data_IF_332407792489
#
_entry.id   IF_332407792489
#
_cell.length_a   1.000
_cell.length_b   1.000
_cell.length_c   1.000
_cell.angle_alpha   90.00
_cell.angle_beta   90.00
_cell.angle_gamma   90.00
#
_symmetry.space_group_name_H-M   'P 1'
#
loop_
_entity.id
_entity.type
_entity.pdbx_description
1 polymer ?
#
# COMPACT_ATOMS: atom_id res chain seq x y z
N UNK A 1 35.77 -93.48 43.05
CA UNK A 1 35.48 -92.32 43.14
C UNK A 1 35.16 -92.10 41.41
N UNK A 2 33.34 -91.59 41.26
CA UNK A 2 33.30 -91.18 39.90
C UNK A 2 32.81 -90.30 39.95
N UNK A 3 33.41 -89.54 39.39
CA UNK A 3 33.00 -88.17 38.69
C UNK A 3 31.86 -87.57 37.67
N UNK A 4 30.68 -87.53 38.23
CA UNK A 4 29.67 -86.67 37.18
C UNK A 4 29.54 -85.38 36.23
N UNK A 5 30.12 -85.60 35.43
CA UNK A 5 30.09 -84.56 34.59
C UNK A 5 28.61 -83.40 34.60
N UNK A 6 28.69 -82.71 35.13
CA UNK A 6 26.97 -82.14 34.48
C UNK A 6 27.47 -81.00 33.10
N UNK A 7 26.28 -81.29 32.22
CA UNK A 7 26.69 -80.53 30.87
C UNK A 7 25.33 -79.70 31.27
N UNK A 8 25.62 -78.12 31.62
CA UNK A 8 24.77 -77.13 31.16
C UNK A 8 23.85 -76.84 29.98
N UNK A 9 23.16 -77.15 29.38
CA UNK A 9 22.35 -76.86 28.20
C UNK A 9 22.45 -75.40 28.17
N UNK A 10 23.06 -74.79 27.19
CA UNK A 10 23.00 -72.78 27.06
C UNK A 10 21.79 -72.90 26.10
N UNK A 11 21.20 -72.23 26.34
CA UNK A 11 19.78 -71.98 24.99
C UNK A 11 20.30 -70.71 24.59
N UNK A 12 20.25 -70.45 23.64
CA UNK A 12 20.07 -69.29 22.95
C UNK A 12 19.36 -68.69 22.48
N UNK A 13 18.63 -67.59 23.25
CA UNK A 13 17.73 -66.73 23.02
C UNK A 13 17.91 -65.43 22.54
N UNK A 14 16.68 -65.25 21.42
CA UNK A 14 17.38 -63.78 20.63
C UNK A 14 16.64 -63.12 21.18
N UNK A 15 16.68 -61.93 22.22
CA UNK A 15 16.23 -61.51 23.01
C UNK A 15 15.79 -59.57 21.69
N UNK A 16 14.99 -59.90 20.97
CA UNK A 16 14.69 -58.41 20.09
C UNK A 16 13.87 -58.12 21.43
N UNK A 17 14.58 -56.89 22.06
CA UNK A 17 14.40 -55.58 23.03
C UNK A 17 14.01 -54.23 21.96
N UNK A 18 12.24 -53.91 22.07
CA UNK A 18 12.35 -52.74 22.07
C UNK A 18 12.32 -51.26 23.03
N UNK A 19 13.02 -51.86 23.81
CA UNK A 19 13.05 -50.39 24.92
C UNK A 19 14.57 -50.88 25.57
N UNK A 20 15.63 -49.86 24.97
CA UNK A 20 16.96 -50.54 25.96
C UNK A 20 16.86 -49.54 27.33
N UNK A 21 17.04 -50.46 28.21
CA UNK A 21 17.15 -50.00 29.39
C UNK A 21 18.80 -50.15 29.82
N UNK A 22 19.75 -49.09 29.06
CA UNK A 22 21.24 -48.74 29.74
C UNK A 22 21.75 -49.20 31.25
N UNK A 23 22.42 -50.11 32.00
CA UNK A 23 22.41 -50.38 33.35
C UNK A 23 23.86 -50.32 33.02
N UNK A 24 24.73 -49.13 33.56
CA UNK A 24 26.07 -49.01 34.17
C UNK A 24 26.83 -50.21 34.65
N UNK A 25 27.70 -50.61 34.78
CA UNK A 25 28.71 -51.93 35.32
C UNK A 25 28.59 -51.98 36.72
N UNK A 26 27.69 -50.94 37.52
CA UNK A 26 27.09 -51.20 38.66
C UNK A 26 25.72 -51.16 39.10
N UNK A 27 25.05 -51.66 38.29
CA UNK A 27 23.63 -51.78 37.92
C UNK A 27 22.93 -50.55 38.14
N UNK A 28 23.16 -49.21 38.21
CA UNK A 28 22.76 -48.07 37.71
C UNK A 28 21.73 -48.03 36.27
N UNK A 29 20.36 -47.48 36.57
CA UNK A 29 19.42 -47.46 35.47
C UNK A 29 20.08 -46.38 34.99
N UNK A 30 20.58 -45.84 33.64
CA UNK A 30 20.75 -44.66 33.41
C UNK A 30 19.32 -44.39 31.95
N UNK A 31 19.32 -43.37 31.64
CA UNK A 31 18.13 -43.17 31.05
C UNK A 31 19.03 -42.45 29.78
N UNK A 32 18.43 -43.54 29.10
CA UNK A 32 19.19 -42.85 27.43
C UNK A 32 18.26 -41.89 27.06
N UNK A 33 17.97 -40.44 27.18
CA UNK A 33 17.22 -39.47 26.31
C UNK A 33 17.89 -39.31 24.78
N UNK A 34 17.71 -40.21 24.12
CA UNK A 34 18.27 -40.12 22.65
C UNK A 34 17.34 -39.03 22.22
N UNK A 35 16.39 -38.14 22.93
CA UNK A 35 15.38 -37.31 21.60
C UNK A 35 16.16 -36.10 21.68
N UNK A 36 16.05 -35.49 20.47
CA UNK A 36 16.33 -33.91 20.04
C UNK A 36 15.67 -33.17 20.55
N UNK A 37 14.32 -33.31 21.62
CA UNK A 37 13.44 -32.52 21.74
C UNK A 37 13.42 -33.19 23.76
N UNK A 38 13.39 -32.24 24.57
CA UNK A 38 13.30 -32.41 25.76
C UNK A 38 12.12 -31.24 25.90
N UNK A 39 11.49 -32.09 27.27
CA UNK A 39 10.67 -31.14 28.31
C UNK A 39 11.52 -30.38 29.56
N UNK A 40 10.93 -29.39 29.26
CA UNK A 40 11.31 -28.17 30.63
C UNK A 40 9.87 -27.58 31.60
N UNK A 41 9.26 -28.23 32.46
CA UNK A 41 8.13 -27.55 32.73
C UNK A 41 7.09 -28.07 32.03
N UNK A 42 6.23 -27.37 31.37
CA UNK A 42 5.38 -27.54 30.34
C UNK A 42 6.04 -27.58 29.15
N UNK A 43 6.65 -26.79 29.02
CA UNK A 43 7.47 -26.25 27.58
C UNK A 43 8.25 -28.37 27.06
N UNK A 44 8.41 -27.43 25.92
CA UNK A 44 9.53 -28.66 24.63
C UNK A 44 10.21 -27.53 23.89
N UNK A 45 11.87 -27.93 24.21
CA UNK A 45 12.57 -27.30 23.49
C UNK A 45 13.67 -28.38 22.66
N UNK A 46 14.47 -27.94 21.79
CA UNK A 46 15.21 -28.47 21.12
C UNK A 46 16.68 -28.50 21.80
N UNK A 47 16.93 -29.92 22.66
CA UNK A 47 18.14 -29.74 23.08
C UNK A 47 19.44 -29.55 21.96
N UNK A 48 19.05 -30.00 20.81
CA UNK A 48 20.55 -30.21 20.46
C UNK A 48 20.79 -28.29 19.84
N UNK A 49 22.38 -27.62 19.97
CA UNK A 49 22.53 -26.69 19.14
C UNK A 49 22.25 -26.27 17.63
N UNK A 50 21.53 -27.09 17.11
CA UNK A 50 21.33 -26.77 15.65
C UNK A 50 19.32 -26.16 15.24
N UNK A 51 19.47 -26.06 14.62
CA UNK A 51 18.69 -25.61 14.27
C UNK A 51 17.14 -26.35 13.27
N UNK A 52 15.82 -25.92 13.88
CA UNK A 52 14.10 -26.88 13.48
C UNK A 52 14.50 -26.18 12.02
N UNK A 53 14.87 -27.56 10.58
CA UNK A 53 14.17 -27.80 9.73
C UNK A 53 13.01 -28.48 8.93
N UNK A 54 11.94 -28.37 8.54
CA UNK A 54 10.85 -29.07 8.06
C UNK A 54 10.89 -28.64 6.72
N UNK A 55 11.34 -30.05 5.90
CA UNK A 55 11.20 -30.18 4.73
C UNK A 55 13.40 -30.25 4.01
N UNK A 56 13.81 -30.22 5.07
CA UNK A 56 15.35 -29.61 4.65
C UNK A 56 16.14 -29.96 5.38
N UNK A 57 17.06 -30.68 5.71
CA UNK A 57 18.09 -31.35 6.31
C UNK A 57 19.40 -30.19 6.99
N UNK A 58 19.36 -29.48 5.94
CA UNK A 58 20.19 -27.83 5.98
C UNK A 58 20.13 -26.79 6.62
N UNK A 59 19.31 -26.37 7.77
CA UNK A 59 18.31 -25.17 7.89
C UNK A 59 19.29 -24.32 7.90
N UNK A 60 19.21 -23.02 7.51
CA UNK A 60 19.67 -21.44 6.84
C UNK A 60 19.14 -20.73 8.49
N UNK A 61 18.45 -20.68 9.50
CA UNK A 61 17.81 -19.91 10.22
C UNK A 61 17.40 -20.84 11.00
N UNK A 62 16.87 -20.06 12.82
CA UNK A 62 16.47 -21.48 13.42
C UNK A 62 15.08 -22.44 13.26
N UNK A 63 14.38 -21.24 12.26
CA UNK A 63 13.06 -22.46 12.31
C UNK A 63 13.15 -22.50 10.53
N UNK A 64 13.56 -22.82 9.69
CA UNK A 64 13.39 -23.13 8.31
C UNK A 64 12.08 -23.62 7.62
N UNK A 65 11.52 -23.85 6.77
CA UNK A 65 10.55 -24.11 6.33
C UNK A 65 11.06 -24.69 4.61
N UNK A 66 10.60 -25.40 3.57
CA UNK A 66 10.48 -25.71 2.70
C UNK A 66 9.24 -25.55 1.84
N UNK A 67 8.13 -25.52 2.65
CA UNK A 67 6.86 -25.64 1.96
C UNK A 67 6.30 -24.41 2.87
N UNK A 68 4.59 -24.63 2.86
CA UNK A 68 3.92 -23.40 2.90
C UNK A 68 4.05 -23.12 4.53
N UNK A 69 3.93 -21.82 5.27
CA UNK A 69 3.50 -21.82 6.83
C UNK A 69 2.41 -21.32 7.16
N UNK A 70 1.80 -21.80 7.77
CA UNK A 70 0.38 -21.32 8.82
C UNK A 70 0.23 -20.83 9.72
N UNK A 71 -0.45 -19.53 9.85
CA UNK A 71 -0.18 -19.31 11.17
C UNK A 71 -2.01 -19.37 11.29
N UNK A 72 -2.53 -19.81 12.40
CA UNK A 72 -3.53 -19.45 12.00
C UNK A 72 -3.98 -18.42 13.41
N UNK A 73 -3.40 -17.90 14.02
CA UNK A 73 -3.89 -16.89 15.02
C UNK A 73 -3.82 -15.48 14.69
N UNK A 74 -3.23 -15.36 13.43
CA UNK A 74 -3.13 -13.85 12.71
C UNK A 74 -4.31 -13.70 11.93
N UNK A 75 -5.43 -14.32 11.99
CA UNK A 75 -6.59 -14.43 11.19
C UNK A 75 -6.57 -14.80 9.39
N UNK A 76 -7.69 -14.77 9.03
CA UNK A 76 -7.78 -15.27 7.21
C UNK A 76 -7.66 -13.99 6.96
N UNK A 77 -6.66 -14.26 5.72
CA UNK A 77 -6.72 -13.28 4.76
C UNK A 77 -7.25 -13.29 3.48
N UNK A 78 -8.20 -12.89 3.19
CA UNK A 78 -9.46 -13.76 2.29
C UNK A 78 -8.94 -12.79 0.54
N UNK A 79 -8.23 -11.39 0.81
CA UNK A 79 -8.13 -10.63 -0.14
C UNK A 79 -6.36 -10.65 -0.32
N UNK A 80 -5.87 -11.21 0.07
CA UNK A 80 -4.02 -10.64 0.09
C UNK A 80 -3.53 -9.66 0.77
N UNK A 81 -4.56 -8.33 0.87
CA UNK A 81 -4.48 -7.31 1.44
C UNK A 81 -3.61 -7.01 2.65
N UNK A 82 -2.98 -7.78 3.35
CA UNK A 82 -2.52 -7.85 4.90
C UNK A 82 -1.18 -8.13 4.88
N UNK A 83 -0.42 -7.16 5.55
CA UNK A 83 1.13 -7.75 5.46
C UNK A 83 1.31 -8.26 6.63
N UNK A 84 2.22 -9.17 6.72
CA UNK A 84 3.14 -9.71 8.06
C UNK A 84 3.87 -8.75 8.88
N UNK A 85 3.73 -8.08 10.03
CA UNK A 85 4.01 -7.36 11.35
C UNK A 85 4.22 -7.88 12.38
N UNK A 86 4.91 -7.03 13.01
CA UNK A 86 5.26 -7.66 14.46
C UNK A 86 4.52 -6.41 15.76
N UNK A 87 4.26 -6.74 16.65
CA UNK A 87 3.60 -5.64 17.92
C UNK A 87 4.36 -5.43 19.08
N UNK A 88 4.47 -4.70 19.48
CA UNK A 88 5.31 -4.55 20.88
C UNK A 88 6.26 -4.82 21.39
N UNK A 89 5.35 -6.32 21.72
CA UNK A 89 6.30 -7.21 22.36
C UNK A 89 7.21 -7.87 20.94
N UNK A 90 6.82 -8.02 19.91
CA UNK A 90 7.74 -8.83 18.85
C UNK A 90 7.13 -10.13 18.17
N UNK A 91 5.86 -9.95 18.94
CA UNK A 91 4.91 -11.39 18.36
C UNK A 91 4.53 -10.88 16.49
N UNK A 92 4.48 -11.70 16.07
CA UNK A 92 4.12 -12.04 14.90
C UNK A 92 1.98 -11.12 14.58
N UNK A 93 2.32 -10.80 13.90
CA UNK A 93 0.85 -10.52 13.62
C UNK A 93 0.72 -9.52 12.20
N UNK A 94 -0.61 -8.83 11.88
CA UNK A 94 -0.75 -8.21 10.69
C UNK A 94 -1.40 -7.28 10.90
N UNK A 95 -1.30 -6.05 9.30
CA UNK A 95 -1.33 -4.96 9.05
C UNK A 95 -2.65 -4.79 7.67
N UNK A 96 -3.38 -4.03 7.44
CA UNK A 96 -3.64 -3.57 6.26
C UNK A 96 -2.54 -2.75 5.69
N UNK A 97 -2.17 -3.31 4.16
CA UNK A 97 -1.78 -2.50 3.44
C UNK A 97 -1.50 -1.07 3.12
N UNK A 98 -3.20 -0.55 3.09
CA UNK A 98 -3.40 0.67 3.10
C UNK A 98 -3.00 1.39 4.02
N UNK A 99 -3.12 1.19 5.71
CA UNK A 99 -2.78 1.54 6.48
C UNK A 99 -1.08 2.25 6.55
N UNK A 100 0.01 0.83 6.53
CA UNK A 100 1.17 1.79 6.04
C UNK A 100 1.30 2.85 5.18
N UNK A 101 -0.18 3.42 4.69
CA UNK A 101 0.01 4.91 3.87
C UNK A 101 -0.40 6.05 4.03
N UNK A 102 -0.38 5.98 5.78
CA UNK A 102 -1.33 7.23 6.41
C UNK A 102 -0.28 8.34 6.80
N UNK A 103 1.05 7.82 6.27
CA UNK A 103 1.66 8.94 7.01
C UNK A 103 2.68 10.09 5.43
N UNK A 104 2.02 11.18 5.40
CA UNK A 104 2.65 12.47 4.43
C UNK A 104 2.53 11.72 3.33
N UNK A 105 1.61 10.89 2.42
CA UNK A 105 1.61 10.48 1.03
C UNK A 105 1.11 11.30 0.08
N UNK A 106 1.41 11.66 -0.75
CA UNK A 106 1.14 12.42 -2.08
C UNK A 106 0.18 11.36 -2.61
N UNK A 107 -1.03 11.98 -2.50
CA UNK A 107 -2.01 10.79 -2.72
C UNK A 107 -2.22 11.55 -4.89
N UNK A 108 -2.34 10.99 -5.54
CA UNK A 108 -2.58 11.07 -6.93
C UNK A 108 -4.00 11.18 -7.85
N UNK A 109 -5.05 11.63 -7.95
CA UNK A 109 -6.29 11.59 -8.91
C UNK A 109 -5.71 11.33 -10.15
N UNK A 110 -6.58 10.88 -11.07
CA UNK A 110 -6.12 10.89 -12.23
C UNK A 110 -7.71 10.71 -13.10
N UNK A 111 -7.83 11.43 -14.21
CA UNK A 111 -8.69 11.12 -15.00
C UNK A 111 -8.72 10.52 -16.19
N UNK A 112 -10.04 9.55 -15.83
CA UNK A 112 -10.17 8.10 -16.49
C UNK A 112 -10.30 8.01 -18.14
N UNK A 113 -11.08 9.07 -18.59
CA UNK A 113 -11.11 9.64 -20.19
C UNK A 113 -11.20 10.74 -20.53
N UNK A 114 -11.20 11.31 -21.74
CA UNK A 114 -11.20 12.92 -22.36
C UNK A 114 -12.21 13.66 -21.73
N UNK A 115 -12.72 14.73 -21.42
CA UNK A 115 -13.84 15.38 -20.87
C UNK A 115 -13.82 16.49 -22.07
N UNK A 116 -15.03 16.61 -22.96
CA UNK A 116 -14.91 17.71 -24.13
C UNK A 116 -16.15 18.20 -23.77
N UNK A 117 -16.40 19.89 -23.91
CA UNK A 117 -17.03 20.32 -23.21
C UNK A 117 -16.84 22.38 -24.36
N UNK A 118 -17.88 22.62 -24.63
CA UNK A 118 -18.11 23.66 -25.23
C UNK A 118 -18.89 24.65 -24.02
N UNK A 119 -19.36 24.48 -22.36
CA UNK A 119 -20.01 25.06 -21.91
C UNK A 119 -19.23 26.25 -21.25
N UNK A 120 -19.67 27.75 -21.55
CA UNK A 120 -19.02 28.79 -20.99
C UNK A 120 -19.27 28.87 -19.62
N UNK A 121 -19.91 27.81 -18.60
CA UNK A 121 -20.55 28.00 -17.60
C UNK A 121 -19.46 26.89 -16.56
N UNK A 122 -18.59 27.08 -15.80
CA UNK A 122 -17.98 25.99 -14.98
C UNK A 122 -18.62 24.37 -14.83
N UNK A 123 -17.64 23.76 -15.33
CA UNK A 123 -18.16 22.03 -14.85
C UNK A 123 -16.95 21.73 -14.59
N UNK A 124 -16.97 20.36 -13.47
CA UNK A 124 -16.54 19.73 -12.72
C UNK A 124 -15.38 19.03 -13.79
N UNK A 125 -14.49 18.38 -13.58
CA UNK A 125 -13.51 17.75 -14.29
C UNK A 125 -13.58 16.66 -13.26
N UNK A 126 -14.89 15.26 -14.33
CA UNK A 126 -15.02 13.98 -13.14
C UNK A 126 -13.49 13.42 -12.41
N UNK A 127 -13.81 12.62 -11.43
CA UNK A 127 -12.06 11.74 -10.77
C UNK A 127 -10.80 12.87 -10.11
N UNK A 128 -10.69 13.97 -10.64
CA UNK A 128 -9.73 15.52 -10.74
C UNK A 128 -10.66 16.13 -9.30
N UNK A 129 -10.61 15.27 -8.13
CA UNK A 129 -11.03 15.84 -7.24
C UNK A 129 -10.62 14.75 -5.62
N UNK A 130 -10.54 15.55 -4.28
CA UNK A 130 -10.16 15.05 -2.98
C UNK A 130 -11.18 15.20 -1.84
N UNK A 131 -11.30 14.16 -1.83
CA UNK A 131 -11.64 14.80 -0.10
C UNK A 131 -10.82 15.24 1.14
N UNK A 132 -11.53 16.08 1.57
CA UNK A 132 -11.01 17.50 2.65
C UNK A 132 -11.39 17.26 3.83
N UNK A 133 -11.01 17.29 4.75
CA UNK A 133 -11.57 17.35 6.59
C UNK A 133 -11.44 18.60 7.25
N UNK A 134 -12.36 19.15 7.67
CA UNK A 134 -12.15 20.32 8.39
C UNK A 134 -10.86 20.54 9.48
N UNK A 135 -10.40 21.52 9.42
CA UNK A 135 -9.10 22.17 10.12
C UNK A 135 -7.53 21.16 9.57
N UNK A 136 -7.83 20.48 8.54
CA UNK A 136 -6.60 19.88 8.35
C UNK A 136 -5.86 20.44 6.64
N UNK A 137 -5.20 21.13 6.54
CA UNK A 137 -4.36 21.90 5.71
C UNK A 137 -3.52 21.04 4.72
N UNK A 138 -4.39 21.03 3.38
CA UNK A 138 -4.33 20.70 2.09
C UNK A 138 -3.35 21.53 1.32
N UNK A 139 -2.18 20.54 0.66
CA UNK A 139 -1.42 21.27 -0.99
C UNK A 139 -2.08 20.31 -1.72
N UNK A 140 -1.76 21.12 -2.84
CA UNK A 140 -3.02 20.60 -4.11
C UNK A 140 -2.17 21.00 -5.94
N UNK A 141 -1.53 19.88 -6.36
CA UNK A 141 -1.16 20.26 -7.71
C UNK A 141 -2.00 19.61 -8.75
N UNK A 142 -2.78 20.21 -9.77
CA UNK A 142 -3.26 19.76 -10.86
C UNK A 142 -2.03 19.76 -11.86
N UNK A 143 -2.40 18.79 -12.82
CA UNK A 143 -1.47 19.08 -14.31
C UNK A 143 -2.48 18.38 -15.30
N UNK A 144 -3.18 19.33 -16.24
CA UNK A 144 -4.02 18.79 -17.13
C UNK A 144 -3.68 19.39 -18.32
N UNK A 145 -3.25 18.59 -19.36
CA UNK A 145 -3.36 19.15 -20.95
C UNK A 145 -4.44 19.18 -21.35
N UNK A 146 -5.13 19.77 -22.08
CA UNK A 146 -5.78 19.94 -23.11
C UNK A 146 -5.70 20.35 -24.61
N UNK A 147 -6.82 20.15 -25.13
CA UNK A 147 -6.84 20.90 -26.99
C UNK A 147 -8.07 21.30 -26.60
N UNK A 148 -7.76 22.51 -27.38
CA UNK A 148 -9.22 23.37 -28.56
C UNK A 148 -9.64 23.32 -29.49
N UNK A 149 -10.72 23.56 -30.38
CA UNK A 149 -10.74 23.06 -31.70
C UNK A 149 -11.00 24.43 -32.09
N UNK A 150 -10.32 25.41 -31.80
CA UNK A 150 -10.43 26.63 -32.44
C UNK A 150 -8.71 27.17 -31.93
N UNK A 151 -8.13 28.10 -32.18
CA UNK A 151 -6.49 28.75 -31.62
C UNK A 151 -7.21 30.03 -31.05
N UNK A 152 -8.89 30.86 -31.19
CA UNK A 152 -9.28 31.69 -30.77
C UNK A 152 -10.46 31.18 -29.82
N UNK A 153 -10.32 30.25 -29.38
CA UNK A 153 -11.09 29.51 -28.54
C UNK A 153 -10.09 29.26 -26.72
N UNK A 154 -10.65 30.23 -26.01
CA UNK A 154 -9.81 30.12 -24.84
C UNK A 154 -10.78 29.18 -23.78
N UNK A 155 -10.26 29.33 -22.34
CA UNK A 155 -10.88 28.60 -21.27
C UNK A 155 -10.28 29.21 -20.03
N UNK A 156 -11.19 28.68 -18.79
CA UNK A 156 -10.95 29.36 -17.79
C UNK A 156 -10.83 27.86 -16.86
N UNK A 157 -9.52 27.70 -16.16
CA UNK A 157 -9.50 26.64 -15.10
C UNK A 157 -9.48 27.21 -13.44
N UNK A 158 -10.32 26.41 -12.46
CA UNK A 158 -10.29 26.50 -11.33
C UNK A 158 -10.62 25.44 -10.07
N UNK A 159 -10.81 25.76 -9.29
CA UNK A 159 -11.39 25.02 -8.27
C UNK A 159 -12.48 25.27 -7.45
N UNK A 160 -13.12 24.30 -7.14
CA UNK A 160 -14.38 24.25 -5.95
C UNK A 160 -14.51 23.44 -4.83
N UNK A 161 -14.97 24.02 -3.74
CA UNK A 161 -14.83 23.04 -2.71
C UNK A 161 -15.96 23.50 -1.06
N UNK A 162 -15.30 23.45 -0.26
CA UNK A 162 -16.46 23.06 1.00
C UNK A 162 -15.84 24.26 1.38
N UNK A 163 -16.51 25.19 2.35
CA UNK A 163 -15.85 26.20 3.02
C UNK A 163 -14.51 26.53 3.50
N UNK A 164 -13.76 27.04 3.24
CA UNK A 164 -12.33 27.33 3.99
C UNK A 164 -12.40 28.66 5.11
N UNK A 165 -11.24 28.36 5.58
CA UNK A 165 -10.29 29.05 6.70
C UNK A 165 -9.39 30.09 5.92
N UNK A 166 -8.88 29.38 5.19
CA UNK A 166 -7.40 29.57 4.53
C UNK A 166 -7.77 28.90 2.84
N UNK A 167 -7.32 29.92 1.90
CA UNK A 167 -7.08 29.48 0.56
C UNK A 167 -6.49 30.39 0.14
N UNK A 168 -4.95 30.01 -0.61
CA UNK A 168 -4.49 30.71 -1.64
C UNK A 168 -4.09 29.54 -2.77
N UNK A 169 -4.24 29.93 -4.06
CA UNK A 169 -3.55 29.07 -5.42
C UNK A 169 -3.30 29.91 -6.25
N UNK A 170 -2.41 29.29 -7.31
CA UNK A 170 -2.85 29.93 -8.39
C UNK A 170 -2.85 28.99 -9.91
N UNK A 171 -3.70 29.64 -10.46
CA UNK A 171 -3.94 28.76 -11.90
C UNK A 171 -3.07 29.74 -13.20
N UNK A 172 -2.59 28.66 -13.87
CA UNK A 172 -2.11 28.77 -14.74
C UNK A 172 -2.73 28.41 -16.08
N UNK A 173 -2.37 28.49 -17.50
CA UNK A 173 -2.30 27.95 -18.24
C UNK A 173 -2.43 28.73 -19.67
N UNK A 174 -2.10 27.63 -20.76
CA UNK A 174 -1.58 28.39 -22.51
C UNK A 174 -2.51 29.27 -23.11
N UNK A 175 -1.95 30.40 -23.61
CA UNK A 175 -2.54 31.13 -23.99
C UNK A 175 -2.35 31.15 -26.04
N UNK A 176 -0.95 31.29 -25.76
CA UNK A 176 -0.22 30.94 -27.37
C UNK A 176 1.18 29.99 -27.01
N UNK A 177 1.91 29.84 -27.97
CA UNK A 177 2.81 28.59 -28.29
C UNK A 177 4.28 29.21 -27.26
N UNK A 178 4.19 30.43 -26.87
CA UNK A 178 4.92 31.37 -25.84
C UNK A 178 4.76 32.18 -24.89
N UNK A 179 3.46 32.08 -24.49
CA UNK A 179 2.50 32.76 -22.95
C UNK A 179 1.42 32.03 -22.64
N UNK A 180 1.46 32.60 -21.18
CA UNK A 180 0.71 31.97 -20.39
C UNK A 180 -0.50 33.20 -19.96
N UNK A 181 -1.29 32.48 -19.34
CA UNK A 181 -2.76 33.65 -18.26
C UNK A 181 -2.05 33.29 -17.10
N UNK A 182 -1.55 33.67 -16.38
CA UNK A 182 -1.32 33.50 -14.94
C UNK A 182 -2.27 34.17 -13.73
N UNK A 183 -2.92 33.36 -12.79
CA UNK A 183 -4.16 34.09 -12.24
C UNK A 183 -3.63 34.05 -10.41
N UNK A 184 -3.53 34.60 -9.59
CA UNK A 184 -3.55 34.19 -8.20
C UNK A 184 -4.97 34.67 -7.60
N UNK A 185 -5.20 33.88 -6.58
CA UNK A 185 -6.64 33.65 -5.84
C UNK A 185 -6.52 33.04 -4.74
N UNK A 186 -7.74 33.79 -3.68
CA UNK A 186 -7.91 32.69 -2.62
C UNK A 186 -9.54 32.31 -2.44
N UNK A 187 -9.88 32.90 -3.91
CA UNK A 187 -11.41 32.64 -3.77
C UNK A 187 -11.78 31.10 -4.66
N UNK A 188 -12.61 30.75 -4.45
CA UNK A 188 -13.05 29.58 -5.37
C UNK A 188 -13.59 30.48 -7.13
N UNK A 189 -13.77 29.24 -8.09
CA UNK A 189 -14.50 29.59 -9.47
C UNK A 189 -13.53 30.99 -9.50
N UNK A 190 -12.49 31.24 -9.36
CA UNK A 190 -11.51 32.50 -10.29
C UNK A 190 -10.72 31.93 -11.45
N UNK A 191 -10.64 32.35 -12.34
CA UNK A 191 -11.19 33.81 -12.90
C UNK A 191 -12.32 33.58 -13.04
N UNK A 192 -13.26 34.59 -13.26
CA UNK A 192 -14.53 35.25 -13.70
C UNK A 192 -14.46 35.08 -15.19
N UNK A 193 -13.90 34.98 -15.87
CA UNK A 193 -13.40 34.95 -17.62
C UNK A 193 -12.28 34.22 -18.02
N UNK A 194 -12.62 33.36 -19.06
CA UNK A 194 -11.94 32.64 -19.81
C UNK A 194 -10.76 33.62 -20.18
N UNK A 195 -9.27 33.24 -20.67
CA UNK A 195 -8.33 33.88 -21.59
C UNK A 195 -9.63 33.47 -23.15
N UNK A 196 -8.67 34.59 -24.17
CA UNK A 196 -9.55 34.44 -25.45
C UNK A 196 -8.80 33.60 -26.95
N UNK A 197 -7.90 32.87 -26.64
CA UNK A 197 -6.87 31.96 -27.01
C UNK A 197 -6.54 30.57 -26.45
N UNK A 198 -6.10 29.79 -27.21
CA UNK A 198 -5.24 28.76 -26.52
C UNK A 198 -4.00 28.48 -27.70
N UNK A 199 -3.17 27.57 -27.44
CA UNK A 199 -1.99 27.11 -29.02
C UNK A 199 -2.56 26.88 -29.80
N UNK A 200 -1.76 26.77 -31.06
CA UNK A 200 -2.71 26.00 -32.22
C UNK A 200 -1.59 24.61 -31.94
N UNK A 201 -2.62 23.87 -32.72
CA UNK A 201 -1.77 22.27 -32.89
C UNK A 201 -1.52 21.35 -31.98
N UNK A 202 -1.92 21.99 -30.14
CA UNK A 202 -2.07 21.16 -29.36
C UNK A 202 -1.01 21.65 -28.32
N UNK A 203 -0.34 20.82 -27.09
CA UNK A 203 0.51 21.40 -26.38
C UNK A 203 -0.02 22.59 -25.52
N UNK A 204 -1.08 22.69 -25.04
CA UNK A 204 -2.34 22.83 -24.02
C UNK A 204 -1.74 22.81 -22.79
N UNK A 205 -1.85 23.38 -21.50
CA UNK A 205 -1.56 23.04 -20.48
C UNK A 205 -2.18 23.69 -19.28
N UNK A 206 -2.96 23.24 -18.62
CA UNK A 206 -3.18 23.92 -17.38
C UNK A 206 -2.99 23.42 -16.07
N UNK A 207 -2.43 24.34 -15.37
CA UNK A 207 -2.00 24.48 -14.03
C UNK A 207 -2.52 24.95 -12.93
N UNK A 208 -3.28 24.36 -11.63
CA UNK A 208 -3.72 24.67 -10.92
C UNK A 208 -3.23 24.09 -9.50
N UNK A 209 -2.41 24.63 -8.51
CA UNK A 209 -1.19 24.58 -7.59
C UNK A 209 -1.74 25.92 -6.16
N UNK A 210 -1.64 25.03 -5.16
CA UNK A 210 -2.21 26.00 -3.78
C UNK A 210 -1.92 25.07 -2.64
N UNK A 211 -2.40 25.73 -1.52
CA UNK A 211 -2.97 24.76 -0.52
C UNK A 211 -4.44 25.69 -0.20
N UNK A 212 -4.74 25.12 0.92
CA UNK A 212 -6.46 25.06 1.38
C UNK A 212 -6.28 24.43 3.13
N UNK A 213 -7.04 25.65 3.86
CA UNK A 213 -7.50 24.53 5.00
C UNK A 213 -9.24 24.60 5.08
N UNK A 214 -9.90 23.53 4.88
CA UNK A 214 -11.40 23.71 4.79
C UNK A 214 -11.78 23.85 6.29
N UNK A 215 -13.17 24.83 6.55
CA UNK A 215 -13.65 24.82 8.01
C UNK A 215 -14.86 23.63 8.08
N UNK A 216 -15.03 23.38 6.87
CA UNK A 216 -15.86 21.86 6.54
C UNK A 216 -15.57 20.84 6.27
N UNK A 217 -15.80 19.93 6.42
CA UNK A 217 -16.00 18.49 5.34
C UNK A 217 -16.12 18.39 4.53
N UNK A 218 -15.68 18.23 3.21
CA UNK A 218 -15.95 18.15 2.18
C UNK A 218 -15.74 17.18 1.09
N UNK A 219 -15.48 18.07 -0.62
CA UNK A 219 -14.53 17.44 -1.69
C UNK A 219 -13.90 18.33 -2.29
N UNK A 220 -12.88 18.96 -2.65
CA UNK A 220 -12.35 19.69 -3.46
C UNK A 220 -12.31 19.34 -4.61
N UNK A 221 -12.85 19.91 -5.83
CA UNK A 221 -12.72 19.62 -7.63
C UNK A 221 -12.41 20.69 -8.19
N UNK A 222 -11.15 20.13 -9.01
CA UNK A 222 -11.13 21.20 -10.08
C UNK A 222 -11.89 20.78 -11.36
N UNK A 223 -12.10 22.76 -11.93
CA UNK A 223 -13.40 22.56 -12.60
C UNK A 223 -12.96 23.56 -14.22
N UNK A 224 -13.42 24.04 -15.27
CA UNK A 224 -13.29 24.92 -16.12
C UNK A 224 -14.11 25.06 -16.72
N UNK A 225 -14.23 25.59 -17.85
CA UNK A 225 -15.01 26.47 -19.16
C UNK A 225 -14.59 26.58 -20.15
N UNK A 226 -15.32 26.56 -21.11
CA UNK A 226 -15.12 26.97 -22.74
C UNK A 226 -14.99 28.52 -22.35
N UNK A 227 -14.43 29.56 -23.65
CA UNK A 227 -15.02 30.49 -23.53
C UNK A 227 -15.63 30.89 -24.59
N UNK A 228 -15.45 30.06 -25.70
CA UNK A 228 -16.50 29.99 -26.55
C UNK A 228 -17.88 29.24 -26.45
N UNK A 229 -19.15 29.16 -26.82
CA UNK A 229 -19.83 28.37 -26.79
C UNK A 229 -19.64 27.25 -28.04
N UNK A 230 -21.16 26.72 -28.21
CA UNK A 230 -20.89 25.75 -29.54
C UNK A 230 -20.80 26.51 -30.77
N UNK A 231 -20.21 26.36 -31.82
CA UNK A 231 -19.24 24.72 -31.76
C UNK A 231 -17.79 24.17 -31.27
N UNK A 232 -17.40 25.43 -30.70
CA UNK A 232 -15.91 25.16 -30.09
C UNK A 232 -16.04 24.57 -29.23
N UNK A 233 -14.91 23.59 -28.62
CA UNK A 233 -14.83 22.78 -27.44
C UNK A 233 -13.56 23.05 -26.98
N UNK A 234 -13.65 22.66 -25.59
CA UNK A 234 -12.08 22.45 -24.84
C UNK A 234 -11.97 20.99 -24.51
N UNK A 235 -11.23 20.46 -24.68
CA UNK A 235 -11.00 19.00 -24.40
C UNK A 235 -10.04 18.28 -23.67
N UNK A 236 -10.22 18.28 -22.10
CA UNK A 236 -9.15 17.53 -21.36
C UNK A 236 -9.02 16.57 -21.69
N UNK A 237 -7.60 16.03 -21.72
CA UNK A 237 -7.16 14.55 -21.97
C UNK A 237 -6.88 13.90 -20.64
N UNK A 238 -7.38 12.31 -21.02
CA UNK A 238 -6.97 11.49 -20.09
C UNK A 238 -5.84 11.13 -19.54
N UNK A 239 -5.37 10.66 -18.04
CA UNK A 239 -4.23 10.68 -17.62
C UNK A 239 -4.02 12.99 -17.55
N UNK A 240 -4.85 13.26 -17.41
CA UNK A 240 -4.62 14.55 -16.37
C UNK A 240 -4.62 14.25 -14.75
N UNK A 241 -3.73 14.99 -14.12
CA UNK A 241 -3.60 14.21 -12.33
C UNK A 241 -4.36 15.65 -12.02
N UNK A 242 -4.32 14.96 -10.81
CA UNK A 242 -4.60 15.93 -9.02
C UNK A 242 -3.95 15.44 -8.13
N UNK A 243 -2.37 15.81 -7.78
CA UNK A 243 -1.78 15.40 -6.27
C UNK A 243 -2.02 16.57 -5.38
N UNK A 244 -2.74 15.43 -4.26
CA UNK A 244 -2.62 16.09 -3.09
C UNK A 244 -1.79 15.58 -1.92
N UNK A 245 -1.69 16.42 -0.68
CA UNK A 245 -1.19 15.50 0.30
C UNK A 245 -1.36 16.54 1.87
#
# INVERSE_FOLDING_TARGET
>A
MKYTLIFILIVLFNIQSTAQTVVDQKGTKISVDTSKWKTVGNDIYNKNVGKVGIGTASPSAQLHTTGTVRLEGIGTNTSNTKILTTDASGNVTTRQASELLSGNIRSVAVLGADLSTSSISLINIPDLSFIVTAGITYRFYATIPFISSDQTNGSRWTINGPATSFLSYTSRYTFSSNSETYNYSNTYNFPNSANNNSNAAGGNLAIIQGMITPSVNGTVTVRFASELAAPDNITVKKGATLEYW
#
